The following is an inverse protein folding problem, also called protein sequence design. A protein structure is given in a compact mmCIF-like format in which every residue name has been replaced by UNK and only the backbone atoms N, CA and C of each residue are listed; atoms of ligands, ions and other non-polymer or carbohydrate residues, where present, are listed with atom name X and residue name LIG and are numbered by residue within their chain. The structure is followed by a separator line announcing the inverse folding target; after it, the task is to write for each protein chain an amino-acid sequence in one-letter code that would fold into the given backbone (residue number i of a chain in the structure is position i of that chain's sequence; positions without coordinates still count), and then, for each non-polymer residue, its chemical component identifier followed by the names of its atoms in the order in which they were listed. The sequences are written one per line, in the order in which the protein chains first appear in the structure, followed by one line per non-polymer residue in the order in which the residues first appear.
data_IF_535914077935
#
_entry.id   IF_535914077935
#
_cell.length_a   1.000
_cell.length_b   1.000
_cell.length_c   1.000
_cell.angle_alpha   90.00
_cell.angle_beta   90.00
_cell.angle_gamma   90.00
#
_symmetry.space_group_name_H-M   'P 1'
#
loop_
_entity.id
_entity.type
_entity.pdbx_description
1 polymer ?
#
# COMPACT_ATOMS: atom_id res chain seq x y z
N UNK A 1 -17.98 -52.75 -8.81
CA UNK A 1 -17.00 -51.50 -8.93
C UNK A 1 -17.95 -50.05 -8.73
N UNK A 2 -17.78 -49.69 -7.87
CA UNK A 2 -18.43 -47.83 -8.07
C UNK A 2 -17.34 -46.98 -8.12
N UNK A 3 -17.24 -46.41 -9.44
CA UNK A 3 -16.65 -45.55 -9.11
C UNK A 3 -16.80 -44.28 -8.77
N UNK A 4 -16.47 -43.82 -7.18
CA UNK A 4 -16.80 -43.07 -6.75
C UNK A 4 -15.97 -41.57 -7.51
N UNK A 5 -16.62 -40.69 -8.62
CA UNK A 5 -16.14 -39.83 -9.16
C UNK A 5 -16.41 -38.67 -7.95
N UNK A 6 -15.07 -38.45 -7.52
CA UNK A 6 -14.71 -37.11 -6.16
C UNK A 6 -14.95 -35.42 -7.22
N UNK A 7 -15.54 -34.95 -6.68
CA UNK A 7 -16.71 -33.71 -7.22
C UNK A 7 -14.80 -32.93 -7.45
N UNK A 8 -14.70 -32.61 -8.61
CA UNK A 8 -13.51 -31.58 -8.77
C UNK A 8 -13.33 -29.97 -7.77
N UNK A 9 -12.44 -30.08 -7.01
CA UNK A 9 -12.39 -29.40 -5.94
C UNK A 9 -12.87 -27.92 -6.91
N UNK A 10 -13.66 -27.20 -5.94
CA UNK A 10 -14.09 -25.65 -6.02
C UNK A 10 -12.97 -25.11 -6.45
N UNK A 11 -12.63 -23.97 -7.91
CA UNK A 11 -11.73 -23.23 -8.15
C UNK A 11 -12.04 -21.94 -6.83
N UNK A 12 -10.97 -22.18 -6.44
CA UNK A 12 -10.60 -21.18 -4.94
C UNK A 12 -10.91 -19.83 -5.68
N UNK A 13 -11.83 -19.02 -6.25
CA UNK A 13 -11.74 -17.72 -6.79
C UNK A 13 -11.22 -16.91 -5.36
N UNK A 14 -10.11 -15.91 -5.03
CA UNK A 14 -9.44 -14.99 -4.08
C UNK A 14 -10.56 -13.90 -4.28
N UNK A 15 -11.11 -13.58 -3.16
CA UNK A 15 -12.33 -12.70 -2.60
C UNK A 15 -11.40 -11.17 -3.48
N UNK A 16 -12.82 -10.22 -4.11
CA UNK A 16 -12.29 -9.37 -4.95
C UNK A 16 -12.35 -8.29 -3.90
N UNK A 17 -12.59 -7.81 -2.87
CA UNK A 17 -11.81 -6.96 -1.80
C UNK A 17 -10.55 -7.33 -1.44
N UNK A 18 -10.22 -8.15 -1.43
CA UNK A 18 -8.41 -8.87 -1.36
C UNK A 18 -7.68 -8.33 -2.59
N UNK A 19 -8.53 -8.17 -3.38
CA UNK A 19 -7.64 -7.99 -4.73
C UNK A 19 -7.59 -6.47 -5.10
N UNK A 20 -8.63 -5.75 -4.90
CA UNK A 20 -9.03 -4.56 -4.73
C UNK A 20 -7.96 -3.56 -3.73
N UNK A 21 -7.65 -4.24 -2.55
CA UNK A 21 -6.74 -3.91 -1.47
C UNK A 21 -5.18 -4.14 -1.94
N UNK A 22 -5.37 -5.02 -2.27
CA UNK A 22 -3.63 -5.50 -3.09
C UNK A 22 -3.37 -4.44 -4.10
N UNK A 23 -4.11 -4.49 -4.70
CA UNK A 23 -3.98 -3.26 -6.11
C UNK A 23 -3.98 -1.62 -6.03
N UNK A 24 -4.84 -1.06 -4.89
CA UNK A 24 -4.46 -0.21 -3.69
C UNK A 24 -3.04 0.29 -3.23
N UNK A 25 -2.87 -0.60 -2.20
CA UNK A 25 -1.55 -1.07 -1.33
C UNK A 25 0.10 -0.83 -2.72
N UNK A 26 -0.52 -1.38 -3.74
CA UNK A 26 0.69 -1.59 -5.04
C UNK A 26 0.70 -0.20 -5.53
N UNK A 27 -0.42 0.44 -6.12
CA UNK A 27 -0.49 1.98 -5.93
C UNK A 27 0.28 2.73 -5.41
N UNK A 28 0.14 2.90 -4.53
CA UNK A 28 0.77 3.60 -3.24
C UNK A 28 2.33 3.26 -3.15
N UNK A 29 2.44 2.09 -3.28
CA UNK A 29 3.70 1.75 -3.58
C UNK A 29 4.61 2.70 -4.54
N UNK A 30 3.98 2.39 -6.07
CA UNK A 30 4.28 3.04 -7.26
C UNK A 30 4.43 4.64 -7.34
N UNK A 31 3.56 4.99 -6.72
CA UNK A 31 3.36 6.60 -6.21
C UNK A 31 4.37 6.79 -5.32
N UNK A 32 5.25 6.22 -4.51
CA UNK A 32 6.14 6.99 -3.55
C UNK A 32 7.26 6.64 -4.23
N UNK A 33 7.40 5.65 -5.52
CA UNK A 33 8.75 5.34 -6.31
C UNK A 33 8.86 6.45 -7.49
N UNK A 34 7.17 6.71 -8.00
CA UNK A 34 7.38 8.24 -8.66
C UNK A 34 7.77 9.73 -8.11
N UNK A 35 7.14 9.36 -6.95
CA UNK A 35 7.96 10.39 -5.91
C UNK A 35 9.33 10.72 -5.62
N UNK A 36 9.87 9.47 -5.55
CA UNK A 36 11.45 9.17 -5.35
C UNK A 36 12.17 9.70 -6.71
N UNK A 37 11.55 9.37 -8.20
CA UNK A 37 12.03 9.48 -9.09
C UNK A 37 11.92 11.16 -9.19
N UNK A 38 10.96 11.76 -8.75
CA UNK A 38 11.03 13.10 -8.95
C UNK A 38 11.96 13.85 -8.23
N UNK A 39 11.99 13.68 -7.24
CA UNK A 39 13.23 13.92 -6.04
C UNK A 39 14.96 13.66 -6.66
N UNK A 40 14.85 12.63 -6.96
CA UNK A 40 16.58 12.04 -8.02
C UNK A 40 16.06 13.10 -9.12
N UNK A 41 15.30 13.33 -10.30
CA UNK A 41 15.34 14.40 -10.92
C UNK A 41 15.32 15.57 -10.42
N UNK A 42 14.69 16.43 -9.38
CA UNK A 42 15.05 17.40 -8.75
C UNK A 42 16.48 17.69 -8.62
N UNK A 43 17.33 16.65 -8.03
CA UNK A 43 18.80 16.34 -7.49
C UNK A 43 19.77 16.71 -8.98
N UNK A 44 18.96 16.19 -10.20
CA UNK A 44 19.95 16.13 -11.45
C UNK A 44 19.90 17.20 -12.20
N UNK A 45 18.36 18.00 -12.07
CA UNK A 45 18.42 19.57 -13.09
C UNK A 45 18.69 20.41 -12.00
N UNK A 46 18.27 20.98 -10.72
CA UNK A 46 18.49 22.18 -10.15
C UNK A 46 19.03 21.92 -8.53
N UNK A 47 19.98 22.94 -8.02
CA UNK A 47 20.28 23.25 -6.70
C UNK A 47 19.66 23.27 -5.55
N UNK A 48 19.41 21.53 -5.16
CA UNK A 48 19.20 21.35 -3.72
C UNK A 48 20.48 22.40 -2.80
N UNK A 49 19.56 23.17 -2.51
CA UNK A 49 20.07 23.69 -1.23
C UNK A 49 20.59 22.71 0.25
N UNK A 50 19.78 21.79 -0.19
CA UNK A 50 20.32 20.85 0.86
C UNK A 50 20.24 19.54 0.15
N UNK A 51 21.08 18.71 -0.24
CA UNK A 51 21.53 17.59 -1.19
C UNK A 51 20.88 16.03 -0.06
N UNK A 52 21.76 16.23 1.10
CA UNK A 52 21.69 15.62 2.13
C UNK A 52 20.27 14.96 2.62
N UNK A 53 19.10 16.00 2.99
CA UNK A 53 17.88 15.41 3.28
C UNK A 53 16.97 15.09 2.51
N UNK A 54 17.21 15.69 0.73
CA UNK A 54 16.53 14.96 -0.47
C UNK A 54 16.91 13.42 -0.41
N UNK A 55 18.43 13.28 -0.58
CA UNK A 55 18.92 11.68 -0.73
C UNK A 55 18.02 11.12 0.25
N UNK A 56 18.14 11.28 1.48
CA UNK A 56 17.51 10.72 2.83
C UNK A 56 15.96 10.60 2.67
N UNK A 57 15.22 11.50 1.93
CA UNK A 57 13.90 11.56 1.51
C UNK A 57 13.29 10.32 0.04
N UNK A 58 14.61 10.52 -0.65
CA UNK A 58 14.42 9.25 -1.59
C UNK A 58 14.71 7.84 -1.17
N UNK A 59 15.69 7.76 -0.61
CA UNK A 59 15.75 6.36 0.35
C UNK A 59 15.10 5.75 1.25
N UNK A 60 14.44 6.89 2.02
CA UNK A 60 12.95 6.71 2.87
C UNK A 60 11.88 6.46 2.38
N UNK A 61 11.52 7.17 1.27
CA UNK A 61 10.18 6.68 0.30
C UNK A 61 10.53 5.31 -0.73
N UNK A 62 11.60 5.04 -0.96
CA UNK A 62 12.22 3.56 -1.57
C UNK A 62 11.78 2.65 -0.73
N UNK A 63 12.46 3.05 0.62
CA UNK A 63 12.31 1.72 1.54
C UNK A 63 10.76 1.66 2.08
N UNK A 64 9.79 2.67 2.25
CA UNK A 64 8.60 2.53 2.36
C UNK A 64 8.10 1.71 0.98
N UNK A 65 8.30 2.29 -0.21
CA UNK A 65 7.89 1.63 -1.29
C UNK A 65 7.84 -0.10 -0.86
N UNK A 66 9.40 -0.59 -1.13
CA UNK A 66 9.46 -1.86 -0.78
C UNK A 66 8.75 -2.72 -0.31
N UNK A 67 8.83 -1.94 1.24
CA UNK A 67 7.48 -2.57 2.68
C UNK A 67 6.42 -2.84 1.90
N UNK A 68 5.77 -1.77 1.29
CA UNK A 68 4.23 -2.15 0.80
C UNK A 68 4.08 -2.91 -0.21
N UNK A 69 5.14 -3.16 -1.06
CA UNK A 69 5.65 -4.50 -2.37
C UNK A 69 5.78 -4.95 -1.20
N UNK A 70 6.37 -5.50 -0.35
CA UNK A 70 6.41 -6.98 0.13
C UNK A 70 4.93 -7.23 0.89
N UNK A 71 4.49 -6.02 1.50
CA UNK A 71 3.26 -6.44 2.38
C UNK A 71 2.10 -6.75 1.24
N UNK A 72 1.98 -6.33 0.24
CA UNK A 72 0.88 -6.59 -0.85
C UNK A 72 1.33 -8.02 -1.24
N UNK A 73 2.51 -8.45 -1.83
CA UNK A 73 2.82 -9.87 -2.07
C UNK A 73 2.61 -11.01 -0.69
N UNK A 74 2.80 -10.16 0.42
CA UNK A 74 3.05 -11.26 1.40
C UNK A 74 1.39 -10.86 1.86
N UNK A 75 0.35 -9.99 1.63
CA UNK A 75 -1.41 -9.99 1.47
C UNK A 75 -1.83 -11.04 0.56
N UNK A 76 -1.17 -11.21 -0.61
CA UNK A 76 -1.87 -11.54 -1.49
C UNK A 76 -1.47 -13.37 -1.36
N UNK A 77 -0.45 -13.47 -0.91
CA UNK A 77 0.07 -15.05 -0.58
C UNK A 77 -0.59 -15.55 0.45
N UNK A 78 -1.66 -14.84 1.59
CA UNK A 78 -2.51 -15.13 2.54
C UNK A 78 -1.84 -15.10 3.94
N UNK A 79 -0.90 -14.45 3.68
CA UNK A 79 -0.01 -13.67 5.43
C UNK A 79 -0.53 -13.14 5.84
N UNK A 80 -1.11 -13.16 7.50
CA UNK A 80 -1.62 -12.44 8.36
C UNK A 80 -0.50 -11.35 8.65
N UNK A 81 0.35 -11.84 9.12
CA UNK A 81 2.05 -11.19 9.39
C UNK A 81 1.81 -9.77 8.59
N UNK A 82 1.15 -9.66 7.53
CA UNK A 82 1.60 -8.35 6.47
C UNK A 82 0.62 -7.16 6.77
N UNK A 83 -0.75 -7.50 7.53
CA UNK A 83 -1.43 -6.20 7.89
C UNK A 83 -1.12 -5.52 9.29
N UNK A 84 -0.29 -5.72 9.59
CA UNK A 84 0.18 -4.84 10.72
C UNK A 84 1.40 -4.00 9.84
N UNK A 85 2.07 -3.96 9.36
CA UNK A 85 2.77 -3.42 8.60
C UNK A 85 1.96 -2.56 7.57
N UNK A 86 1.39 -2.86 7.06
CA UNK A 86 0.05 -2.18 6.43
C UNK A 86 -1.02 -1.06 6.97
N UNK A 87 -1.32 -1.65 7.96
CA UNK A 87 -1.92 -0.91 9.14
C UNK A 87 -1.11 0.61 9.25
N UNK A 88 0.22 -0.17 10.06
CA UNK A 88 1.36 1.54 10.12
C UNK A 88 1.27 2.26 8.79
N UNK A 89 1.81 2.03 8.20
CA UNK A 89 1.71 2.50 6.92
C UNK A 89 0.72 3.73 6.49
N UNK A 90 -0.75 3.28 6.84
CA UNK A 90 -1.64 4.23 6.58
C UNK A 90 -2.35 5.19 7.50
N UNK A 91 -1.37 4.60 8.87
CA UNK A 91 -1.71 5.91 9.65
C UNK A 91 -0.81 6.79 9.94
N UNK A 92 0.67 6.71 9.21
CA UNK A 92 1.20 7.49 8.94
C UNK A 92 0.66 8.28 7.50
N UNK A 93 0.23 7.53 7.00
CA UNK A 93 -0.29 8.54 5.95
C UNK A 93 -1.47 9.29 6.04
N UNK A 94 -2.00 8.98 6.62
CA UNK A 94 -3.26 9.91 7.74
C UNK A 94 -2.44 10.88 8.61
N UNK A 95 -1.44 10.91 9.21
CA UNK A 95 -1.06 11.99 10.02
C UNK A 95 -0.02 12.64 8.98
N UNK A 96 0.23 12.12 8.19
CA UNK A 96 0.81 12.84 6.98
C UNK A 96 0.02 14.25 6.34
N UNK A 97 -1.07 13.71 5.58
CA UNK A 97 -1.90 13.77 4.96
C UNK A 97 -3.02 14.82 5.24
N UNK A 98 -3.34 14.69 6.92
CA UNK A 98 -4.11 15.32 7.62
C UNK A 98 -4.22 16.73 7.63
N UNK A 99 -2.97 17.39 7.75
CA UNK A 99 -2.77 18.89 8.37
C UNK A 99 -2.10 19.22 7.00
N UNK A 100 -2.33 18.98 5.68
CA UNK A 100 -2.03 19.50 4.37
C UNK A 100 -3.70 20.13 3.93
N UNK A 101 -4.76 19.18 4.21
CA UNK A 101 -6.24 20.58 4.06
C UNK A 101 -6.21 20.98 4.65
N UNK A 102 -5.81 21.93 5.41
CA UNK A 102 -5.88 23.16 6.03
C UNK A 102 -4.73 24.47 5.52
N UNK A 103 -3.80 23.71 5.18
CA UNK A 103 -2.73 24.23 4.68
C UNK A 103 -2.39 24.78 3.54
N UNK A 104 -3.15 24.79 2.78
CA UNK A 104 -2.95 25.36 1.10
C UNK A 104 -2.74 24.02 0.59
N UNK A 105 -2.60 23.37 0.72
CA UNK A 105 -1.96 21.94 -0.15
C UNK A 105 -3.11 20.98 0.02
N UNK A 106 -4.31 21.12 -0.09
CA UNK A 106 -5.58 20.18 0.29
C UNK A 106 -5.99 19.48 -0.45
N UNK A 107 -5.40 19.14 -1.72
CA UNK A 107 -5.81 18.37 -2.83
C UNK A 107 -4.35 16.96 -2.67
N UNK A 108 -3.40 17.41 -2.15
CA UNK A 108 -2.32 16.22 -1.83
C UNK A 108 -2.62 15.95 -0.01
N UNK A 109 -3.25 16.20 1.03
CA UNK A 109 -3.75 15.94 2.05
C UNK A 109 -5.12 14.90 1.39
N UNK A 110 -5.82 15.23 0.38
CA UNK A 110 -7.01 14.09 0.09
C UNK A 110 -6.59 13.10 -0.25
N UNK A 111 -5.40 13.53 -1.52
CA UNK A 111 -4.56 12.01 -2.36
C UNK A 111 -4.27 11.12 -1.11
N UNK A 112 -3.65 11.71 -0.06
CA UNK A 112 -3.10 10.33 0.98
C UNK A 112 -3.96 10.22 1.80
N UNK A 113 -5.35 10.60 2.36
CA UNK A 113 -6.17 10.54 3.51
C UNK A 113 -7.01 9.60 3.01
N UNK A 114 -7.78 9.51 1.74
CA UNK A 114 -8.91 8.34 0.89
C UNK A 114 -8.06 7.57 0.87
N UNK A 115 -7.07 6.98 -0.06
CA UNK A 115 -6.44 5.92 -0.20
C UNK A 115 -6.07 5.03 1.31
N UNK A 116 -5.52 5.82 2.29
CA UNK A 116 -5.20 5.39 3.32
C UNK A 116 -6.89 5.20 5.06
N UNK A 117 -7.66 5.80 4.60
CA UNK A 117 -9.03 5.38 5.01
C UNK A 117 -10.06 3.99 4.56
N UNK A 118 -9.77 4.15 2.89
CA UNK A 118 -10.02 2.64 2.19
C UNK A 118 -9.14 1.50 2.72
N UNK A 119 -8.21 1.56 2.69
CA UNK A 119 -7.34 0.49 2.57
C UNK A 119 -7.29 -0.01 4.35
N UNK A 120 -7.49 0.87 4.83
CA UNK A 120 -7.86 0.68 6.90
C UNK A 120 -9.28 -0.22 7.08
N UNK A 121 -10.20 0.27 6.31
CA UNK A 121 -11.25 -0.44 6.25
C UNK A 121 -11.56 -1.31 5.31
N UNK A 122 -11.00 -2.03 3.96
CA UNK A 122 -10.71 -3.13 3.71
C UNK A 122 -9.46 -4.12 4.47
N UNK A 123 -9.04 -3.84 5.31
CA UNK A 123 -8.03 -4.66 6.08
C UNK A 123 -8.78 -5.33 6.83
N UNK A 124 -9.66 -4.57 8.02
CA UNK A 124 -10.79 -5.11 9.03
C UNK A 124 -12.08 -5.41 8.31
N UNK A 125 -11.83 -5.50 7.01
CA UNK A 125 -13.37 -6.31 6.44
C UNK A 125 -13.11 -7.72 6.49
N UNK A 126 -14.67 -8.13 6.61
CA UNK A 126 -14.51 -9.98 7.49
C UNK A 126 -14.33 -10.47 6.08
N UNK A 127 -14.12 -10.41 4.84
CA UNK A 127 -13.76 -11.01 3.32
C UNK A 127 -12.77 -11.04 3.36
N UNK A 128 -12.33 -9.62 4.34
CA UNK A 128 -10.45 -9.83 3.83
C UNK A 128 -9.31 -10.68 5.00
N UNK A 129 -10.24 -10.45 6.14
CA UNK A 129 -9.61 -11.16 7.10
C UNK A 129 -9.87 -12.71 6.99
N UNK A 130 -10.97 -13.35 6.39
CA UNK A 130 -10.84 -14.80 6.57
C UNK A 130 -10.02 -15.56 5.46
N UNK A 131 -9.87 -14.78 4.09
CA UNK A 131 -8.79 -15.00 3.31
C UNK A 131 -7.67 -15.31 4.01
N UNK A 132 -6.98 -14.09 4.73
CA UNK A 132 -6.07 -14.55 4.94
C UNK A 132 -5.67 -15.18 6.98
N UNK A 133 -6.88 -15.93 7.54
CA UNK A 133 -6.68 -16.76 8.30
C UNK A 133 -6.78 -18.13 8.13
N UNK A 134 -7.71 -18.51 6.62
CA UNK A 134 -7.68 -19.91 6.14
C UNK A 134 -6.50 -20.48 5.60
#
# INVERSE_FOLDING_TARGET
MTSSSRPAPPVSTRPPLLRVLVGLVLLEALLLVGWAAYLVWGLATAEATETAGAVGLVVIALGFAAGLGLGARALWHRRRAARAPLLVWQILQLAVGLPQIPSGTTWAGILLAVPAVVAVALLFHRDVVDAVVE
#
